data_IF_322197474474
#
_entry.id   IF_322197474474
#
_cell.length_a   1.000
_cell.length_b   1.000
_cell.length_c   1.000
_cell.angle_alpha   90.00
_cell.angle_beta   90.00
_cell.angle_gamma   90.00
#
_symmetry.space_group_name_H-M   'P 1'
#
loop_
_entity.id
_entity.type
_entity.pdbx_description
1 polymer ?
#
# COMPACT_ATOMS: atom_id res chain seq x y z
N UNK A 1 -6.93 43.48 21.91
CA UNK A 1 -6.71 42.13 21.64
C UNK A 1 -7.66 41.01 20.94
N UNK A 2 -7.80 41.50 19.67
CA UNK A 2 -8.78 40.94 18.80
C UNK A 2 -7.83 40.59 17.40
N UNK A 3 -7.46 41.25 17.01
CA UNK A 3 -6.69 41.05 15.71
C UNK A 3 -6.11 39.63 15.22
N UNK A 4 -4.95 39.86 16.18
CA UNK A 4 -3.95 38.79 15.75
C UNK A 4 -4.79 37.53 16.10
N UNK A 5 -5.69 36.93 16.53
CA UNK A 5 -6.24 35.87 16.54
C UNK A 5 -6.97 35.70 15.73
N UNK A 6 -8.21 36.85 14.92
CA UNK A 6 -8.43 36.54 13.47
C UNK A 6 -7.38 36.44 12.24
N UNK A 7 -6.65 37.06 12.10
CA UNK A 7 -5.32 36.46 11.70
C UNK A 7 -4.44 35.05 11.56
N UNK A 8 -4.25 34.51 13.05
CA UNK A 8 -3.93 33.41 12.78
C UNK A 8 -5.11 32.24 12.63
N UNK A 9 -6.15 32.30 12.62
CA UNK A 9 -7.33 31.52 12.52
C UNK A 9 -7.57 31.64 10.50
N UNK A 10 -7.40 33.05 10.36
CA UNK A 10 -7.12 33.54 9.17
C UNK A 10 -6.11 32.27 8.08
N UNK A 11 -5.00 32.37 8.74
CA UNK A 11 -3.98 31.93 8.41
C UNK A 11 -3.83 30.51 8.64
N UNK A 12 -4.23 29.83 9.73
CA UNK A 12 -4.47 28.57 9.58
C UNK A 12 -5.60 27.85 8.81
N UNK A 13 -6.69 28.38 8.40
CA UNK A 13 -7.57 28.70 7.15
C UNK A 13 -6.99 28.30 5.89
N UNK A 14 -6.01 29.06 5.45
CA UNK A 14 -5.42 29.23 4.39
C UNK A 14 -4.37 27.95 3.97
N UNK A 15 -3.43 27.92 5.29
CA UNK A 15 -2.57 26.84 4.82
C UNK A 15 -3.47 25.60 5.08
N UNK A 16 -4.76 25.43 5.63
CA UNK A 16 -5.37 24.01 5.03
C UNK A 16 -5.81 23.86 3.69
N UNK A 17 -6.21 25.33 3.19
CA UNK A 17 -6.77 25.48 2.11
C UNK A 17 -6.08 24.68 0.78
N UNK A 18 -4.06 24.93 1.30
CA UNK A 18 -3.03 25.25 0.18
C UNK A 18 -2.81 23.36 0.70
N UNK A 19 -2.89 22.55 1.46
CA UNK A 19 -2.17 21.42 1.51
C UNK A 19 -2.36 20.37 0.54
N UNK A 20 -1.55 19.54 -0.35
CA UNK A 20 -1.48 18.71 -1.16
C UNK A 20 -2.55 17.50 -0.55
N UNK A 21 -3.06 17.05 -1.22
CA UNK A 21 -4.44 16.51 -0.70
C UNK A 21 -4.73 15.20 -1.90
N UNK A 22 -4.30 13.61 -1.54
CA UNK A 22 -4.44 12.73 -2.44
C UNK A 22 -5.63 12.29 -2.59
N UNK A 23 -7.01 12.80 -1.26
CA UNK A 23 -8.16 12.42 -1.33
C UNK A 23 -8.79 13.27 -2.07
N UNK A 24 -8.56 14.22 -2.69
CA UNK A 24 -9.02 14.99 -3.61
C UNK A 24 -9.28 14.35 -5.20
N UNK A 25 -7.95 14.04 -5.20
CA UNK A 25 -7.57 13.27 -6.71
C UNK A 25 -8.96 11.28 -6.23
N UNK A 26 -8.37 11.23 -5.00
CA UNK A 26 -9.38 9.84 -4.68
C UNK A 26 -11.00 10.46 -5.61
N UNK A 27 -11.70 11.64 -4.63
CA UNK A 27 -13.17 11.97 -5.06
C UNK A 27 -13.11 12.46 -6.53
N UNK A 28 -11.99 12.11 -7.77
CA UNK A 28 -12.33 13.15 -9.11
C UNK A 28 -12.70 11.91 -9.93
N UNK A 29 -13.18 12.72 -11.08
CA UNK A 29 -13.70 11.78 -12.31
C UNK A 29 -12.70 10.95 -13.35
N UNK A 30 -11.58 12.24 -13.11
CA UNK A 30 -10.24 12.04 -14.26
C UNK A 30 -9.65 10.66 -14.11
N UNK A 31 -9.33 10.53 -13.16
CA UNK A 31 -8.86 9.13 -12.35
C UNK A 31 -9.79 7.69 -13.49
N UNK A 32 -10.76 8.17 -13.93
CA UNK A 32 -11.82 7.16 -14.43
C UNK A 32 -11.31 6.74 -15.88
N UNK A 33 -10.73 7.92 -16.47
CA UNK A 33 -10.42 8.09 -17.84
C UNK A 33 -8.23 7.89 -17.66
N UNK A 34 -8.12 7.48 -16.88
CA UNK A 34 -6.77 6.80 -16.22
C UNK A 34 -6.51 5.21 -17.33
N UNK A 35 -5.46 5.21 -18.34
CA UNK A 35 -5.43 3.67 -19.02
C UNK A 35 -4.10 2.98 -18.59
N UNK A 36 -3.84 2.08 -19.04
CA UNK A 36 -2.31 1.00 -19.32
C UNK A 36 -1.20 2.04 -19.43
N UNK A 37 -1.64 2.45 -21.16
CA UNK A 37 -0.74 2.89 -21.63
C UNK A 37 -0.22 4.37 -20.81
N UNK A 38 -1.16 5.17 -20.07
CA UNK A 38 -0.49 6.05 -19.02
C UNK A 38 0.21 5.79 -18.30
N UNK A 39 0.29 4.30 -18.00
CA UNK A 39 0.98 3.91 -16.80
C UNK A 39 2.52 3.78 -17.21
N UNK A 40 2.98 3.00 -18.35
CA UNK A 40 3.77 2.87 -18.72
C UNK A 40 4.67 3.97 -19.97
N UNK A 41 3.78 4.91 -19.87
CA UNK A 41 4.45 5.90 -20.66
C UNK A 41 5.42 6.63 -19.90
N UNK A 42 6.66 7.28 -20.73
CA UNK A 42 7.94 7.86 -20.46
C UNK A 42 7.28 8.92 -19.90
N UNK A 43 7.91 9.55 -18.80
CA UNK A 43 7.89 10.60 -18.24
C UNK A 43 7.72 11.93 -18.82
N UNK A 44 8.54 12.03 -19.87
CA UNK A 44 8.12 13.73 -20.31
C UNK A 44 6.71 13.60 -20.97
N UNK A 45 5.72 12.56 -21.56
CA UNK A 45 4.77 12.32 -22.24
C UNK A 45 3.93 12.38 -21.10
N UNK A 46 4.34 11.89 -19.92
CA UNK A 46 3.11 11.73 -18.48
C UNK A 46 2.56 13.57 -18.42
N UNK A 47 3.75 14.37 -18.74
CA UNK A 47 3.50 15.68 -17.79
C UNK A 47 2.71 16.38 -19.01
N UNK A 48 2.48 16.00 -20.45
CA UNK A 48 1.61 16.60 -21.22
C UNK A 48 0.75 16.24 -21.10
N UNK A 49 0.26 14.75 -20.31
CA UNK A 49 -1.25 14.19 -20.29
C UNK A 49 -2.44 15.26 -19.72
N UNK A 50 -3.09 15.81 -20.60
CA UNK A 50 -4.40 16.65 -20.20
C UNK A 50 -5.64 15.86 -19.51
N UNK A 51 -5.65 14.56 -19.07
CA UNK A 51 -6.15 13.66 -17.80
C UNK A 51 -5.53 13.72 -17.02
N UNK A 52 -4.03 14.34 -16.79
CA UNK A 52 -3.43 14.66 -15.58
C UNK A 52 -3.35 15.88 -15.02
N UNK A 53 -3.87 16.87 -15.60
CA UNK A 53 -3.84 17.91 -15.24
C UNK A 53 -5.10 18.16 -14.77
N UNK A 54 -5.90 17.32 -14.84
CA UNK A 54 -7.78 17.43 -14.24
C UNK A 54 -8.13 16.60 -12.96
N UNK A 55 -6.49 16.04 -12.76
CA UNK A 55 -6.40 15.46 -11.44
C UNK A 55 -5.60 16.22 -10.43
N UNK A 56 -6.37 16.33 -9.33
CA UNK A 56 -6.15 17.72 -8.13
C UNK A 56 -5.14 17.45 -7.84
N UNK A 57 -4.09 16.26 -7.55
CA UNK A 57 -2.98 16.40 -6.86
C UNK A 57 -1.71 16.83 -7.78
N UNK A 58 -1.85 16.40 -9.30
CA UNK A 58 -0.85 16.86 -10.32
C UNK A 58 -1.08 18.44 -11.11
N UNK A 59 -2.65 18.89 -10.94
CA UNK A 59 -2.78 20.25 -11.28
C UNK A 59 -2.34 21.44 -10.65
N UNK A 60 -2.04 21.16 -9.38
CA UNK A 60 -1.02 22.35 -8.14
C UNK A 60 0.34 22.41 -8.65
N UNK A 61 1.05 21.64 -9.61
CA UNK A 61 2.68 21.18 -9.68
C UNK A 61 3.07 21.16 -10.86
N UNK A 62 2.93 21.81 -11.37
CA UNK A 62 3.63 21.76 -13.07
C UNK A 62 4.63 22.95 -13.51
N UNK A 63 4.79 23.99 -12.37
CA UNK A 63 5.11 25.17 -13.54
C UNK A 63 6.55 25.66 -12.38
N UNK A 64 7.96 24.99 -12.77
CA UNK A 64 9.16 25.68 -12.53
C UNK A 64 10.31 24.87 -11.51
N UNK A 65 10.45 23.51 -12.06
CA UNK A 65 11.43 22.21 -11.65
C UNK A 65 12.74 22.39 -12.02
N UNK A 66 13.51 21.74 -11.30
CA UNK A 66 14.81 21.75 -11.79
C UNK A 66 14.93 19.85 -11.83
N UNK A 67 16.17 19.48 -13.00
CA UNK A 67 16.08 18.64 -13.42
C UNK A 67 16.38 17.37 -12.69
N UNK A 68 17.07 17.80 -11.46
CA UNK A 68 16.53 16.45 -10.22
C UNK A 68 15.61 16.47 -9.31
N UNK A 69 14.68 17.38 -9.28
CA UNK A 69 13.49 17.60 -8.69
C UNK A 69 12.36 17.06 -9.86
N UNK A 70 12.86 17.05 -11.46
CA UNK A 70 12.09 16.15 -12.05
C UNK A 70 12.29 15.02 -12.08
N UNK A 71 13.04 14.05 -11.61
CA UNK A 71 12.60 12.49 -11.80
C UNK A 71 12.89 12.27 -10.39
N UNK A 72 12.86 12.75 -9.37
CA UNK A 72 12.49 12.50 -8.07
C UNK A 72 10.53 12.78 -8.23
N UNK A 73 10.42 13.33 -8.96
CA UNK A 73 8.97 14.03 -8.73
C UNK A 73 8.43 13.18 -9.75
N UNK A 74 9.06 12.30 -10.71
CA UNK A 74 8.17 11.62 -12.06
C UNK A 74 8.21 10.14 -11.20
N UNK A 75 9.47 9.70 -10.93
CA UNK A 75 8.94 8.23 -9.73
C UNK A 75 7.87 8.62 -8.88
N UNK A 76 7.66 9.53 -8.03
CA UNK A 76 6.67 9.42 -7.44
C UNK A 76 5.01 10.17 -7.77
N UNK A 77 5.37 10.76 -9.13
CA UNK A 77 3.80 10.61 -10.26
C UNK A 77 3.88 9.30 -10.42
N UNK A 78 4.86 8.34 -10.86
CA UNK A 78 4.70 7.27 -11.62
C UNK A 78 3.47 6.24 -10.11
N UNK A 79 3.91 6.52 -8.75
CA UNK A 79 3.41 5.37 -8.07
C UNK A 79 2.25 6.07 -7.39
N UNK A 80 2.18 7.64 -7.98
CA UNK A 80 0.54 8.21 -7.17
C UNK A 80 -0.75 7.55 -8.67
N UNK A 81 -0.23 7.26 -9.84
CA UNK A 81 -0.60 7.04 -10.94
C UNK A 81 -1.12 5.15 -10.67
N UNK A 82 -0.16 4.72 -10.22
CA UNK A 82 -0.50 3.82 -10.32
C UNK A 82 -1.47 2.58 -8.85
N UNK A 83 -1.36 3.92 -7.49
CA UNK A 83 -1.81 3.71 -7.11
C UNK A 83 -3.68 4.38 -7.35
N UNK A 84 -3.65 5.26 -7.97
CA UNK A 84 -5.22 6.06 -8.52
C UNK A 84 -5.62 4.88 -9.84
N UNK A 85 -4.96 4.19 -10.32
CA UNK A 85 -5.57 3.72 -11.69
C UNK A 85 -6.09 2.19 -10.71
N UNK A 86 -5.92 1.89 -9.73
CA UNK A 86 -6.38 0.82 -9.06
C UNK A 86 -7.77 1.53 -8.71
N UNK A 87 -8.25 2.30 -7.90
CA UNK A 87 -9.25 3.11 -7.77
C UNK A 87 -10.35 3.32 -9.03
N UNK A 88 -9.79 3.71 -9.95
CA UNK A 88 -10.47 3.54 -11.09
C UNK A 88 -11.59 3.46 -11.66
N UNK A 89 -11.86 2.55 -11.13
CA UNK A 89 -13.60 1.17 -11.39
C UNK A 89 -14.22 1.26 -10.19
N UNK A 90 -13.80 1.90 -9.19
CA UNK A 90 -14.80 2.05 -8.39
C UNK A 90 -15.71 3.57 -8.45
N UNK A 91 -17.09 3.39 -8.61
CA UNK A 91 -18.04 4.39 -9.00
C UNK A 91 -17.86 5.64 -7.57
N UNK A 92 -17.68 6.62 -8.28
CA UNK A 92 -17.07 8.02 -7.38
C UNK A 92 -18.13 8.28 -6.01
N UNK A 93 -19.51 7.62 -6.04
CA UNK A 93 -20.35 7.84 -4.74
C UNK A 93 -19.69 7.02 -3.98
N UNK A 94 -19.23 5.57 -4.03
CA UNK A 94 -18.64 5.37 -3.13
C UNK A 94 -17.36 5.57 -2.36
N UNK A 95 -16.76 6.11 -3.65
CA UNK A 95 -14.93 6.64 -3.23
C UNK A 95 -15.34 7.70 -2.52
N UNK A 96 -16.35 8.63 -2.88
CA UNK A 96 -16.40 10.13 -2.05
C UNK A 96 -17.31 10.13 -0.49
N UNK A 97 -18.31 8.71 -0.46
CA UNK A 97 -18.58 8.36 0.55
C UNK A 97 -17.98 8.06 1.79
N UNK A 98 -16.44 6.86 1.04
CA UNK A 98 -15.76 6.45 2.18
C UNK A 98 -14.53 7.85 2.52
N UNK A 99 -14.37 8.48 1.51
CA UNK A 99 -13.46 9.73 1.88
C UNK A 99 -14.19 10.45 3.02
N UNK A 100 -15.14 10.88 2.58
CA UNK A 100 -15.92 11.53 3.62
C UNK A 100 -16.21 11.29 4.96
N UNK A 101 -16.79 9.63 5.17
CA UNK A 101 -16.40 9.33 6.72
C UNK A 101 -15.06 8.96 6.94
N UNK A 102 -14.15 9.28 6.57
CA UNK A 102 -12.88 8.87 6.56
C UNK A 102 -12.35 10.30 7.46
N UNK A 103 -12.92 11.25 6.32
CA UNK A 103 -12.91 12.87 7.01
C UNK A 103 -13.34 13.33 8.06
N UNK A 104 -14.91 12.74 8.30
CA UNK A 104 -15.55 12.83 9.84
C UNK A 104 -14.64 12.58 11.06
N UNK A 105 -13.91 11.46 10.97
CA UNK A 105 -13.04 11.02 11.94
C UNK A 105 -12.11 11.82 12.64
N UNK A 106 -11.79 13.41 12.30
CA UNK A 106 -10.94 14.15 12.87
C UNK A 106 -9.08 13.64 12.38
N UNK A 107 -8.78 12.49 12.21
CA UNK A 107 -7.60 12.60 11.90
C UNK A 107 -7.57 12.09 10.46
N UNK A 108 -7.88 12.82 9.72
CA UNK A 108 -7.75 12.56 8.07
C UNK A 108 -6.82 13.10 7.45
N UNK A 109 -6.52 14.32 7.37
CA UNK A 109 -5.55 15.20 6.94
C UNK A 109 -4.38 14.88 6.98
N UNK A 110 -3.97 13.93 8.42
CA UNK A 110 -2.92 13.26 8.89
C UNK A 110 -2.91 11.74 7.81
N UNK A 111 -4.15 11.24 7.94
CA UNK A 111 -3.95 9.84 7.19
C UNK A 111 -3.59 10.54 5.07
N UNK A 112 -4.15 11.37 4.77
CA UNK A 112 -3.74 11.29 3.40
C UNK A 112 -2.53 12.08 3.31
N UNK A 113 -2.26 12.99 4.42
CA UNK A 113 0.09 12.98 4.18
C UNK A 113 0.35 12.11 4.30
N UNK A 114 -0.45 10.98 5.45
CA UNK A 114 0.88 9.52 5.72
C UNK A 114 0.47 9.13 4.07
N UNK A 115 0.15 8.50 3.76
CA UNK A 115 0.14 7.83 2.78
C UNK A 115 0.30 8.64 1.45
N UNK A 116 0.57 9.82 0.93
CA UNK A 116 1.47 10.55 0.42
C UNK A 116 2.81 10.35 0.53
N UNK A 117 3.18 10.60 2.00
CA UNK A 117 4.31 10.29 2.43
C UNK A 117 4.88 9.01 1.91
N UNK A 118 4.23 7.83 2.43
CA UNK A 118 4.72 6.41 2.09
C UNK A 118 4.57 6.65 0.51
N UNK A 119 3.63 6.86 -0.35
CA UNK A 119 3.91 6.57 -1.74
C UNK A 119 5.31 7.07 -2.08
N UNK A 120 5.56 8.50 -1.54
CA UNK A 120 6.87 8.96 -1.98
C UNK A 120 7.86 8.12 -1.80
N UNK A 121 8.19 7.49 -0.38
CA UNK A 121 9.17 6.75 0.29
C UNK A 121 9.63 5.49 -0.85
N UNK A 122 8.54 4.99 -1.25
CA UNK A 122 8.69 3.69 -1.62
C UNK A 122 9.36 3.26 -2.59
N UNK A 123 10.38 2.53 -2.72
CA UNK A 123 11.50 2.12 -3.27
C UNK A 123 11.43 1.03 -4.61
N UNK A 124 9.83 0.81 -4.94
CA UNK A 124 9.58 0.25 -5.73
C UNK A 124 7.76 0.68 -6.32
N UNK A 125 7.84 0.73 -7.58
CA UNK A 125 6.02 1.52 -8.13
C UNK A 125 5.51 0.01 -7.79
N UNK A 126 5.59 -0.81 -8.01
CA UNK A 126 4.75 -2.21 -8.29
C UNK A 126 4.15 -2.07 -6.63
N UNK A 127 5.19 -1.19 -5.33
CA UNK A 127 4.38 -1.57 -3.99
C UNK A 127 3.29 -0.58 -4.28
N UNK A 128 3.21 0.43 -4.74
CA UNK A 128 2.11 1.55 -4.89
C UNK A 128 0.65 1.04 -5.91
N UNK A 129 0.71 0.21 -6.48
CA UNK A 129 0.14 -0.94 -7.00
C UNK A 129 -0.82 -1.61 -5.87
N UNK A 130 -0.19 -2.36 -5.25
CA UNK A 130 -0.80 -3.17 -3.77
C UNK A 130 -1.52 -2.63 -3.15
N UNK A 131 -1.02 -1.40 -2.81
CA UNK A 131 -1.40 -0.33 -1.92
C UNK A 131 -2.76 0.03 -2.46
N UNK A 132 -2.38 0.75 -3.41
CA UNK A 132 -3.50 0.64 -4.49
C UNK A 132 -5.08 -0.04 -4.27
N UNK A 133 -4.92 -1.60 -4.45
CA UNK A 133 -5.65 -2.69 -4.58
C UNK A 133 -5.99 -2.79 -3.07
N UNK A 134 -5.26 -2.76 -2.04
CA UNK A 134 -5.58 -2.60 -0.89
C UNK A 134 -6.47 -1.65 -0.10
N UNK A 135 -6.44 -0.49 -0.84
CA UNK A 135 -7.37 1.16 -0.35
C UNK A 135 -8.96 1.14 -1.52
N UNK A 136 -8.40 -0.38 -2.37
CA UNK A 136 -9.69 -0.75 -3.24
C UNK A 136 -10.70 -1.09 -2.00
N UNK A 137 -10.48 -2.25 -1.72
CA UNK A 137 -11.01 -3.09 -1.16
C UNK A 137 -11.43 -2.34 0.70
N UNK A 138 -10.82 -1.58 0.87
CA UNK A 138 -10.99 -0.80 2.00
C UNK A 138 -12.72 0.18 1.66
N UNK A 139 -12.57 0.84 0.34
CA UNK A 139 -13.45 1.68 0.24
C UNK A 139 -14.86 0.98 0.07
N UNK A 140 -14.95 -0.23 -0.51
CA UNK A 140 -15.49 -0.98 -0.74
C UNK A 140 -16.27 -1.83 0.11
N UNK A 141 -15.12 -1.69 1.89
CA UNK A 141 -15.83 -2.55 2.96
C UNK A 141 -15.34 -4.11 2.95
N UNK A 142 -14.44 -4.63 1.96
CA UNK A 142 -13.99 -5.50 2.44
C UNK A 142 -12.51 -6.06 3.08
N UNK A 143 -11.84 -4.79 3.26
CA UNK A 143 -11.32 -4.76 4.73
C UNK A 143 -11.21 -4.24 5.62
N UNK A 144 -10.47 -4.26 6.58
CA UNK A 144 -10.67 -2.86 7.89
C UNK A 144 -9.66 -2.00 7.34
N UNK A 145 -9.98 -0.92 7.97
CA UNK A 145 -9.06 0.38 7.66
C UNK A 145 -8.18 0.23 8.34
N UNK A 146 -7.94 -0.62 9.40
CA UNK A 146 -6.98 -0.72 10.10
C UNK A 146 -6.03 -1.69 10.26
N UNK A 147 -6.92 -2.58 9.30
CA UNK A 147 -5.66 -3.76 8.46
C UNK A 147 -4.94 -3.19 7.01
N UNK A 148 -5.90 -2.20 6.58
CA UNK A 148 -5.18 -1.62 5.02
C UNK A 148 -3.70 -0.66 5.57
N UNK A 149 -4.22 0.02 6.74
CA UNK A 149 -2.93 1.01 7.72
C UNK A 149 -1.75 0.08 7.47
N UNK A 150 -1.97 -1.07 8.15
CA UNK A 150 -1.13 -2.26 8.85
C UNK A 150 -0.36 -2.98 7.83
N UNK A 151 -0.74 -3.24 6.64
CA UNK A 151 -0.90 -3.68 5.47
C UNK A 151 0.47 -2.70 4.69
N UNK A 152 -0.24 -1.15 4.48
CA UNK A 152 0.62 -0.27 3.68
C UNK A 152 1.97 -0.22 4.56
N UNK A 153 2.29 -0.48 5.65
CA UNK A 153 2.94 -0.41 6.58
C UNK A 153 4.09 -1.59 6.23
N UNK A 154 3.63 -2.89 6.49
CA UNK A 154 4.23 -3.99 5.90
C UNK A 154 4.66 -3.67 4.53
N UNK A 155 4.21 -3.26 3.51
CA UNK A 155 4.29 -3.69 2.21
C UNK A 155 5.75 -2.01 1.96
N UNK A 156 5.51 -1.07 2.42
CA UNK A 156 6.71 -0.25 2.51
C UNK A 156 7.93 -0.75 3.22
N UNK A 157 7.97 -1.85 4.28
CA UNK A 157 9.07 -2.25 4.31
C UNK A 157 9.91 -3.33 3.73
N UNK A 158 8.97 -3.90 3.02
CA UNK A 158 9.15 -5.33 2.48
C UNK A 158 9.88 -5.18 1.37
N UNK A 159 11.10 -6.61 0.78
CA UNK A 159 11.34 -6.23 -0.24
C UNK A 159 10.66 -6.76 -1.59
N UNK A 160 9.97 -6.22 -2.46
CA UNK A 160 9.12 -6.67 -3.39
C UNK A 160 9.09 -7.90 -3.95
N UNK A 161 10.75 -8.67 -4.29
CA UNK A 161 10.48 -9.92 -4.73
C UNK A 161 9.89 -10.83 -3.44
N UNK A 162 10.09 -10.90 -2.29
CA UNK A 162 9.99 -11.31 -1.07
C UNK A 162 8.24 -11.49 -1.21
N UNK A 163 7.58 -10.16 -1.67
CA UNK A 163 6.49 -9.94 -1.01
C UNK A 163 5.32 -10.49 -2.71
N UNK A 164 5.80 -10.96 -3.85
CA UNK A 164 5.49 -11.03 -5.07
C UNK A 164 5.87 -13.04 -4.75
N UNK A 165 6.33 -13.64 -4.56
CA UNK A 165 6.25 -14.74 -3.84
C UNK A 165 5.57 -15.35 -3.38
N UNK A 166 4.61 -14.57 -2.41
CA UNK A 166 3.18 -14.79 -1.65
C UNK A 166 2.47 -15.25 -2.77
N UNK A 167 2.20 -14.58 -4.14
CA UNK A 167 1.64 -14.76 -5.13
C UNK A 167 1.25 -16.11 -5.64
N UNK A 168 -0.01 -17.19 -5.31
CA UNK A 168 0.12 -18.36 -5.27
C UNK A 168 0.59 -19.19 -4.46
N UNK A 169 1.21 -19.22 -3.68
CA UNK A 169 2.06 -20.09 -2.47
C UNK A 169 1.44 -19.81 -0.81
N UNK A 170 0.07 -19.86 -0.92
CA UNK A 170 -0.24 -20.15 0.52
C UNK A 170 0.55 -20.86 1.68
N UNK A 171 0.78 -22.30 0.82
CA UNK A 171 1.52 -23.61 1.62
C UNK A 171 2.96 -23.25 1.94
N UNK A 172 3.34 -22.15 1.19
CA UNK A 172 5.08 -21.71 0.98
C UNK A 172 6.16 -22.47 0.97
N UNK A 173 5.34 -23.74 0.73
CA UNK A 173 6.85 -25.18 0.42
C UNK A 173 7.39 -24.53 -0.62
N UNK A 174 7.55 -23.44 -1.33
CA UNK A 174 8.46 -23.50 -2.81
C UNK A 174 9.31 -21.91 -2.46
N UNK A 175 8.99 -21.93 -1.37
CA UNK A 175 10.04 -20.73 -0.68
C UNK A 175 10.95 -20.91 0.10
N UNK A 176 12.13 -20.29 0.19
CA UNK A 176 13.07 -20.44 0.72
C UNK A 176 13.17 -19.96 1.91
N UNK A 177 14.09 -20.82 2.86
CA UNK A 177 14.25 -20.70 4.44
C UNK A 177 14.22 -19.24 4.62
N UNK A 178 15.19 -18.33 4.23
CA UNK A 178 14.94 -17.29 4.48
C UNK A 178 14.41 -16.70 4.26
N UNK A 179 14.03 -16.61 3.26
CA UNK A 179 13.00 -15.96 2.41
C UNK A 179 11.36 -15.97 3.81
N UNK A 180 11.76 -17.05 3.63
CA UNK A 180 10.25 -17.38 5.10
C UNK A 180 10.68 -16.67 6.22
N UNK A 181 12.15 -16.36 6.73
CA UNK A 181 12.33 -15.71 7.96
C UNK A 181 12.01 -14.38 7.60
N UNK A 182 12.25 -13.48 6.50
CA UNK A 182 12.26 -11.70 6.01
C UNK A 182 10.60 -11.84 5.93
N UNK A 183 9.36 -12.61 5.96
CA UNK A 183 8.25 -12.45 5.46
C UNK A 183 7.42 -12.87 7.36
N UNK A 184 8.41 -13.84 7.90
CA UNK A 184 7.84 -13.25 9.34
C UNK A 184 8.36 -11.94 10.39
N UNK A 185 9.48 -11.58 9.69
CA UNK A 185 9.83 -10.64 10.54
C UNK A 185 9.10 -9.77 9.95
N UNK A 186 8.33 -9.00 8.98
CA UNK A 186 7.65 -8.24 8.35
C UNK A 186 6.34 -8.39 8.70
N UNK A 187 6.08 -9.11 9.29
CA UNK A 187 4.44 -9.97 10.14
C UNK A 187 3.90 -10.68 8.41
N UNK A 188 3.84 -11.09 7.70
CA UNK A 188 2.85 -11.61 7.24
C UNK A 188 2.97 -13.23 7.19
N UNK A 189 3.84 -13.90 7.96
CA UNK A 189 3.70 -15.42 8.21
C UNK A 189 3.88 -15.76 9.41
N UNK A 190 3.37 -16.44 10.29
CA UNK A 190 3.80 -17.10 11.81
C UNK A 190 4.84 -18.24 11.70
N UNK A 191 6.14 -17.88 12.73
CA UNK A 191 7.00 -19.12 12.91
C UNK A 191 5.96 -19.62 14.12
N UNK A 192 6.71 -21.25 14.15
CA UNK A 192 6.52 -22.32 15.12
C UNK A 192 7.68 -23.29 15.01
N UNK A 193 7.55 -24.34 16.12
CA UNK A 193 8.55 -25.33 15.56
C UNK A 193 7.59 -26.39 16.17
N UNK A 194 8.50 -27.35 15.15
CA UNK A 194 7.89 -28.80 15.05
C UNK A 194 7.47 -29.37 16.43
N UNK A 195 6.57 -30.26 15.97
CA UNK A 195 6.53 -30.84 17.17
C UNK A 195 6.91 -32.73 17.56
N UNK A 196 8.28 -32.15 18.03
CA UNK A 196 9.12 -33.27 17.74
C UNK A 196 8.38 -34.65 18.75
N UNK A 197 7.44 -34.25 19.33
CA UNK A 197 7.10 -35.40 20.57
C UNK A 197 6.18 -36.95 19.75
N UNK A 198 5.53 -36.10 18.56
CA UNK A 198 4.73 -36.49 17.46
C UNK A 198 5.52 -37.51 16.42
N UNK A 199 6.61 -37.01 15.95
CA UNK A 199 7.06 -37.01 14.96
C UNK A 199 8.49 -38.41 15.52
N UNK A 200 9.04 -38.56 16.92
CA UNK A 200 9.33 -39.29 17.56
C UNK A 200 8.59 -40.54 17.63
N UNK A 201 7.46 -40.21 18.12
CA UNK A 201 6.56 -41.03 18.52
C UNK A 201 6.22 -42.38 17.09
N UNK A 202 5.91 -41.50 15.88
CA UNK A 202 5.72 -41.81 14.69
C UNK A 202 6.87 -42.89 13.86
N UNK A 203 8.14 -42.01 14.21
CA UNK A 203 9.02 -43.23 13.94
C UNK A 203 9.78 -44.31 14.85
N UNK A 204 9.41 -44.17 16.11
CA UNK A 204 9.39 -45.11 16.92
C UNK A 204 8.36 -46.57 16.49
N UNK A 205 7.02 -46.02 15.73
CA UNK A 205 6.42 -46.88 15.33
C UNK A 205 6.41 -48.01 14.08
N UNK A 206 7.00 -47.14 13.50
CA UNK A 206 7.76 -47.79 11.86
C UNK A 206 9.07 -48.41 11.91
N UNK A 207 9.36 -48.69 13.51
CA UNK A 207 10.86 -48.96 13.53
C UNK A 207 11.88 -48.62 13.20
N UNK A 208 11.74 -46.82 13.28
CA UNK A 208 13.26 -46.14 13.25
C UNK A 208 13.26 -45.83 14.67
N UNK A 209 14.72 -45.66 14.63
CA UNK A 209 15.58 -44.85 15.96
C UNK A 209 15.09 -43.29 16.23
N UNK A 210 14.15 -42.99 17.19
CA UNK A 210 13.52 -41.69 17.13
C UNK A 210 15.10 -40.65 18.07
N UNK A 211 15.83 -40.89 17.88
CA UNK A 211 17.33 -40.45 18.60
C UNK A 211 17.54 -38.96 18.05
N UNK A 212 17.46 -39.07 16.76
CA UNK A 212 18.01 -37.93 15.61
C UNK A 212 17.35 -36.44 15.49
N UNK A 213 16.03 -36.71 15.77
CA UNK A 213 14.87 -35.67 15.68
C UNK A 213 15.18 -34.52 15.74
N UNK A 214 15.67 -33.51 15.16
CA UNK A 214 16.01 -31.97 15.59
C UNK A 214 14.31 -30.93 15.17
N UNK A 215 14.50 -30.16 16.28
CA UNK A 215 13.31 -29.14 15.84
C UNK A 215 13.20 -28.71 14.56
N UNK A 216 12.60 -28.38 13.28
CA UNK A 216 12.46 -27.79 12.61
C UNK A 216 11.13 -26.26 13.01
N UNK A 217 12.01 -25.13 11.72
CA UNK A 217 11.20 -24.24 12.12
C UNK A 217 10.04 -24.25 10.68
N UNK A 218 8.57 -24.53 11.36
CA UNK A 218 7.31 -24.45 10.57
C UNK A 218 6.76 -23.11 10.75
N UNK A 219 6.45 -22.77 9.27
CA UNK A 219 6.03 -21.24 9.10
C UNK A 219 4.58 -21.59 8.03
N UNK A 220 3.91 -20.65 8.64
CA UNK A 220 2.43 -20.71 7.81
C UNK A 220 1.43 -19.13 8.03
N UNK A 221 0.83 -19.15 6.80
CA UNK A 221 0.67 -17.55 6.77
C UNK A 221 -0.26 -17.39 7.83
N UNK A 222 -0.15 -15.85 8.14
CA UNK A 222 -0.78 -15.32 9.73
C UNK A 222 -2.07 -14.65 8.44
N UNK A 223 -3.44 -14.17 9.91
CA UNK A 223 -4.43 -13.49 9.22
C UNK A 223 -4.11 -12.12 8.18
N UNK A 224 -2.88 -11.62 8.70
CA UNK A 224 -2.68 -10.28 7.96
C UNK A 224 -2.05 -10.65 6.43
N UNK A 225 -1.48 -11.78 6.26
CA UNK A 225 -0.72 -12.23 5.25
C UNK A 225 -1.85 -12.80 4.42
N UNK A 226 -2.95 -13.40 5.05
CA UNK A 226 -3.52 -13.88 3.99
C UNK A 226 -4.75 -12.78 3.62
N UNK A 227 -4.81 -12.03 4.35
CA UNK A 227 -5.61 -10.29 3.34
C UNK A 227 -4.56 -9.83 2.23
N UNK A 228 -3.26 -9.63 2.88
CA UNK A 228 -2.60 -9.54 1.63
C UNK A 228 -2.50 -10.59 0.39
N UNK A 229 -2.53 -11.51 0.58
CA UNK A 229 -2.51 -12.58 -0.31
C UNK A 229 -3.92 -12.32 -1.18
N UNK A 230 -5.02 -12.61 -0.52
CA UNK A 230 -6.61 -11.89 -1.03
C UNK A 230 -6.53 -10.98 -1.88
N UNK A 231 -6.28 -9.40 -1.52
CA UNK A 231 -6.11 -8.20 -1.44
C UNK A 231 -5.45 -8.04 -2.37
N UNK A 232 -3.83 -7.94 -2.48
CA UNK A 232 -2.57 -7.45 -2.65
C UNK A 232 -2.66 -7.55 -4.56
N UNK A 233 -3.01 -8.89 -4.72
CA UNK A 233 -2.87 -9.31 -6.24
C UNK A 233 -4.12 -8.91 -6.91
N UNK A 234 -5.39 -8.73 -6.32
CA UNK A 234 -6.83 -8.61 -6.83
C UNK A 234 -7.48 -7.55 -7.08
#
# INVERSE_FOLDING_TARGET
MPRRYLQASKMRDKNEKNQVDIFKSVKSEAITELTPEILETSLDLITESEVLKDIPIFGIGFKGYSLYQKITESFFTKKLLKFLFELKDIELTHREKFINELESRKETNKAGEKLLITLNRLNDDEKATFIGRLFKKTIIGKLEYNDFIRLTHIIDNAYIEDLKLLENNYHLGRIDDDVKSNLHQIGLIKQSISDIKREKQMQIRIGGKGEDIQPKLIYSINEIGSKFIEFGFN
#
